data_IF_408700312318
#
_entry.id   IF_408700312318
#
_cell.length_a   1.000
_cell.length_b   1.000
_cell.length_c   1.000
_cell.angle_alpha   90.00
_cell.angle_beta   90.00
_cell.angle_gamma   90.00
#
_symmetry.space_group_name_H-M   'P 1'
#
loop_
_entity.id
_entity.type
_entity.pdbx_description
1 polymer ?
#
# COMPACT_ATOMS: atom_id res chain seq x y z
N UNK A 1 -0.23 -14.84 -14.84
CA UNK A 1 -0.97 -14.49 -13.74
C UNK A 1 -0.41 -14.03 -12.59
N UNK A 2 -0.02 -12.56 -12.03
CA UNK A 2 0.46 -12.12 -10.82
C UNK A 2 -0.89 -11.45 -9.70
N UNK A 3 -0.38 -11.62 -8.18
CA UNK A 3 -1.13 -11.57 -7.23
C UNK A 3 -1.95 -9.85 -7.30
N UNK A 4 -1.30 -8.76 -8.09
CA UNK A 4 -1.79 -7.20 -8.39
C UNK A 4 -2.80 -7.49 -9.10
N UNK A 5 -3.32 -8.37 -10.22
CA UNK A 5 -4.22 -8.80 -10.77
C UNK A 5 -5.33 -8.98 -10.31
N UNK A 6 -4.95 -10.29 -9.37
CA UNK A 6 -6.02 -11.00 -8.44
C UNK A 6 -6.18 -9.52 -6.93
N UNK A 7 -5.25 -8.75 -6.91
CA UNK A 7 -5.53 -7.56 -5.90
C UNK A 7 -6.33 -6.54 -6.08
N UNK A 8 -6.19 -5.87 -7.64
CA UNK A 8 -6.76 -4.16 -7.47
C UNK A 8 -6.92 -4.07 -9.06
N UNK A 9 -6.82 -5.09 -10.00
CA UNK A 9 -8.08 -5.32 -11.00
C UNK A 9 -7.84 -4.06 -12.38
N UNK A 10 -6.90 -3.84 -13.00
CA UNK A 10 -7.51 -3.09 -14.18
C UNK A 10 -8.02 -3.94 -15.18
N UNK A 11 -9.12 -3.08 -15.87
CA UNK A 11 -9.97 -2.82 -17.03
C UNK A 11 -8.73 -3.41 -18.64
N UNK A 12 -9.25 -5.02 -18.95
CA UNK A 12 -9.74 -5.81 -19.93
C UNK A 12 -10.48 -6.81 -19.96
N UNK A 13 -11.79 -6.42 -19.86
CA UNK A 13 -12.98 -7.59 -20.60
C UNK A 13 -13.04 -8.53 -19.52
N UNK A 14 -14.27 -8.77 -18.15
CA UNK A 14 -14.97 -9.67 -17.66
C UNK A 14 -14.13 -10.61 -17.36
N UNK A 15 -13.64 -11.21 -17.65
CA UNK A 15 -12.85 -12.77 -17.25
C UNK A 15 -11.67 -12.44 -16.26
N UNK A 16 -10.58 -11.40 -16.21
CA UNK A 16 -9.74 -11.01 -15.33
C UNK A 16 -10.41 -10.44 -13.97
N UNK A 17 -11.59 -9.81 -13.98
CA UNK A 17 -12.11 -8.55 -13.10
C UNK A 17 -12.96 -10.23 -12.16
N UNK A 18 -13.07 -11.78 -12.54
CA UNK A 18 -13.84 -12.41 -12.15
C UNK A 18 -12.24 -13.10 -11.44
N UNK A 19 -11.14 -13.34 -11.82
CA UNK A 19 -10.07 -13.82 -10.88
C UNK A 19 -9.94 -12.98 -9.89
N UNK A 20 -9.81 -11.82 -9.71
CA UNK A 20 -9.56 -11.02 -8.20
C UNK A 20 -10.58 -11.48 -7.62
N UNK A 21 -12.13 -10.96 -7.87
CA UNK A 21 -13.21 -12.17 -7.46
C UNK A 21 -13.36 -13.13 -6.97
N UNK A 22 -12.42 -14.19 -7.65
CA UNK A 22 -12.53 -15.68 -7.77
C UNK A 22 -11.18 -15.80 -6.14
N UNK A 23 -10.41 -15.34 -6.24
CA UNK A 23 -9.34 -15.45 -5.23
C UNK A 23 -9.70 -14.52 -4.05
N UNK A 24 -10.38 -13.41 -3.96
CA UNK A 24 -10.94 -12.87 -2.89
C UNK A 24 -12.23 -13.72 -2.26
N UNK A 25 -12.75 -14.24 -3.49
CA UNK A 25 -13.94 -15.47 -2.36
C UNK A 25 -13.17 -16.67 -2.00
N UNK A 26 -11.98 -17.32 -2.50
CA UNK A 26 -10.90 -18.08 -1.82
C UNK A 26 -10.63 -17.69 -0.61
N UNK A 27 -9.81 -16.30 -0.73
CA UNK A 27 -9.48 -16.06 0.50
C UNK A 27 -10.46 -15.66 1.89
N UNK A 28 -11.92 -15.44 1.36
CA UNK A 28 -13.01 -14.87 2.34
C UNK A 28 -13.49 -17.10 2.41
N UNK A 29 -13.62 -17.65 1.73
CA UNK A 29 -13.61 -19.25 2.23
C UNK A 29 -12.35 -19.81 2.68
N UNK A 30 -11.30 -19.44 2.57
CA UNK A 30 -10.36 -20.13 3.81
C UNK A 30 -10.84 -19.34 5.13
N UNK A 31 -10.85 -18.38 5.07
CA UNK A 31 -10.86 -17.40 6.11
C UNK A 31 -12.51 -18.41 6.96
N UNK A 32 -13.56 -18.07 6.41
CA UNK A 32 -15.05 -19.38 6.79
C UNK A 32 -14.68 -20.88 7.50
N UNK A 33 -13.30 -20.95 6.57
CA UNK A 33 -13.24 -22.75 7.28
C UNK A 33 -12.36 -22.15 8.63
N UNK A 34 -11.26 -21.73 8.55
CA UNK A 34 -10.75 -21.16 9.83
C UNK A 34 -11.72 -20.81 11.27
N UNK A 35 -12.52 -19.99 10.97
CA UNK A 35 -13.38 -19.49 11.91
C UNK A 35 -14.34 -20.17 12.25
N UNK A 36 -15.08 -21.06 11.32
CA UNK A 36 -15.74 -22.06 11.62
C UNK A 36 -14.97 -23.79 12.50
N UNK A 37 -14.11 -23.71 12.69
CA UNK A 37 -13.11 -24.09 13.83
C UNK A 37 -12.97 -23.68 14.98
N UNK A 38 -12.52 -22.25 14.92
CA UNK A 38 -12.50 -21.76 16.35
C UNK A 38 -10.72 -21.50 16.72
N UNK A 39 -9.94 -20.94 17.22
CA UNK A 39 -8.98 -20.54 17.39
C UNK A 39 -7.98 -21.77 17.41
N UNK A 40 -8.47 -22.48 18.83
CA UNK A 40 -7.75 -23.72 19.45
C UNK A 40 -7.74 -24.76 18.37
N UNK A 41 -8.43 -25.09 17.18
CA UNK A 41 -8.24 -25.99 16.48
C UNK A 41 -6.38 -25.38 15.88
N UNK A 42 -6.49 -24.40 15.63
CA UNK A 42 -4.53 -23.72 14.91
C UNK A 42 -4.04 -24.17 15.91
N UNK A 43 -3.60 -24.79 16.94
CA UNK A 43 -2.49 -24.63 17.73
C UNK A 43 -1.50 -26.11 17.67
N UNK A 44 -1.95 -26.83 16.38
CA UNK A 44 -1.16 -27.89 16.04
C UNK A 44 -0.49 -27.64 15.05
N UNK A 45 0.60 -28.18 14.47
CA UNK A 45 2.04 -27.43 13.22
C UNK A 45 1.26 -27.72 12.58
N UNK A 46 0.24 -28.66 11.49
CA UNK A 46 -0.32 -28.81 10.20
C UNK A 46 -1.25 -27.64 9.94
N UNK A 47 -2.64 -27.16 11.27
CA UNK A 47 -3.15 -26.48 11.21
C UNK A 47 -2.50 -25.29 11.37
N UNK A 48 -1.53 -24.86 12.23
CA UNK A 48 -1.00 -23.71 12.45
C UNK A 48 -0.57 -23.38 11.02
N UNK A 49 0.47 -23.58 10.11
CA UNK A 49 0.44 -23.83 8.73
C UNK A 49 -0.38 -22.86 8.15
N UNK A 50 -1.69 -23.39 8.02
CA UNK A 50 -2.82 -22.71 7.33
C UNK A 50 -3.09 -21.63 7.39
N UNK A 51 -3.25 -21.42 9.18
CA UNK A 51 -4.07 -19.99 9.91
C UNK A 51 -2.36 -19.08 9.12
N UNK A 52 -1.58 -18.91 9.63
CA UNK A 52 -0.27 -18.12 9.45
C UNK A 52 -0.13 -17.33 8.18
N UNK A 53 -0.69 -18.36 6.85
CA UNK A 53 -1.02 -18.21 5.23
C UNK A 53 -2.00 -16.82 5.22
N UNK A 54 -2.96 -17.69 5.76
CA UNK A 54 -4.80 -16.83 5.76
C UNK A 54 -4.50 -15.62 6.51
N UNK A 55 -3.67 -15.45 7.52
CA UNK A 55 -3.58 -14.01 8.23
C UNK A 55 -3.19 -12.99 7.48
N UNK A 56 -1.97 -13.21 6.83
CA UNK A 56 -1.59 -12.16 5.72
C UNK A 56 -2.53 -11.83 4.45
N UNK A 57 -2.93 -12.74 4.30
CA UNK A 57 -4.00 -12.59 2.56
C UNK A 57 -5.95 -12.04 3.27
N UNK A 58 -5.65 -11.92 4.89
CA UNK A 58 -6.71 -11.55 5.56
C UNK A 58 -6.65 -9.90 5.70
N UNK A 59 -5.43 -9.42 5.72
CA UNK A 59 -5.17 -8.15 5.97
C UNK A 59 -5.32 -7.51 4.99
N UNK A 60 -4.68 -7.78 3.63
CA UNK A 60 -4.80 -8.14 2.63
C UNK A 60 -6.17 -7.53 1.59
N UNK A 61 -7.13 -8.86 1.84
CA UNK A 61 -8.49 -8.70 1.47
C UNK A 61 -9.50 -7.33 2.71
N UNK A 62 -8.92 -6.98 4.05
CA UNK A 62 -9.58 -6.12 4.63
C UNK A 62 -8.90 -4.61 4.19
N UNK A 63 -7.58 -4.84 4.14
CA UNK A 63 -7.04 -3.67 3.62
C UNK A 63 -7.91 -2.71 1.96
N UNK A 64 -8.37 -4.04 1.10
CA UNK A 64 -8.89 -3.92 0.22
C UNK A 64 -9.95 -3.77 0.14
N UNK A 65 -10.98 -4.02 1.00
CA UNK A 65 -12.20 -3.80 1.17
C UNK A 65 -13.12 -3.32 1.76
N UNK A 66 -11.97 -2.35 2.87
CA UNK A 66 -11.87 -1.49 3.64
C UNK A 66 -13.26 -2.24 4.76
N UNK A 67 -12.77 -3.07 5.33
CA UNK A 67 -13.52 -3.63 6.16
C UNK A 67 -12.91 -4.33 7.57
N UNK A 68 -12.87 -3.97 8.32
CA UNK A 68 -12.44 -5.11 9.61
C UNK A 68 -12.18 -6.53 9.43
N UNK A 69 -11.21 -6.92 9.84
CA UNK A 69 -11.03 -8.25 9.91
C UNK A 69 -11.00 -9.58 11.32
N UNK A 70 -11.49 -10.47 11.37
CA UNK A 70 -11.79 -11.33 12.48
C UNK A 70 -10.04 -11.46 13.18
N UNK A 71 -9.38 -12.09 12.22
CA UNK A 71 -7.84 -12.13 12.77
C UNK A 71 -7.37 -10.91 13.53
N UNK A 72 -8.18 -9.74 13.86
CA UNK A 72 -7.40 -8.69 14.46
C UNK A 72 -7.82 -8.37 16.07
N UNK A 73 -8.87 -9.57 16.44
CA UNK A 73 -9.18 -10.18 17.31
C UNK A 73 -8.19 -10.92 18.57
N UNK A 74 -8.22 -10.36 19.50
CA UNK A 74 -7.00 -10.74 20.49
C UNK A 74 -7.08 -12.32 21.05
N UNK A 75 -8.01 -12.85 20.46
CA UNK A 75 -8.51 -14.57 20.68
C UNK A 75 -7.44 -14.94 19.12
N UNK A 76 -8.14 -14.49 18.30
CA UNK A 76 -6.45 -15.37 16.86
C UNK A 76 -5.58 -14.58 17.05
N UNK A 77 -4.88 -13.64 17.76
CA UNK A 77 -3.85 -13.24 18.12
C UNK A 77 -2.73 -13.65 19.13
N UNK A 78 -3.86 -14.79 19.84
CA UNK A 78 -3.05 -14.93 21.08
C UNK A 78 -3.07 -16.98 21.15
N UNK A 79 -4.66 -17.52 21.03
CA UNK A 79 -4.86 -18.65 21.37
C UNK A 79 -3.86 -19.65 20.27
N UNK A 80 -3.56 -19.27 18.64
CA UNK A 80 -3.52 -20.21 17.80
C UNK A 80 -1.31 -20.13 18.19
N UNK A 81 -1.35 -18.83 19.09
CA UNK A 81 0.06 -19.20 19.52
C UNK A 81 0.38 -20.00 20.97
N UNK A 82 0.03 -20.19 21.36
CA UNK A 82 -0.42 -20.92 22.41
C UNK A 82 1.05 -22.24 22.42
N UNK A 83 2.40 -21.84 23.71
CA UNK A 83 3.15 -23.06 23.20
C UNK A 83 4.31 -22.41 22.43
N UNK A 84 4.25 -21.60 21.83
CA UNK A 84 4.91 -21.29 20.33
C UNK A 84 5.33 -19.68 20.77
N UNK A 85 6.62 -19.39 20.40
CA UNK A 85 7.25 -17.99 20.03
C UNK A 85 6.48 -17.56 18.47
N UNK A 86 5.75 -16.41 18.87
CA UNK A 86 5.09 -15.59 17.51
C UNK A 86 6.52 -15.02 17.05
N UNK A 87 7.45 -15.20 15.83
CA UNK A 87 8.61 -14.69 15.10
C UNK A 87 8.22 -13.16 14.74
N UNK A 88 8.92 -12.71 14.12
CA UNK A 88 8.82 -11.37 13.70
C UNK A 88 8.05 -11.12 12.58
N UNK A 89 8.55 -11.70 11.52
CA UNK A 89 7.33 -12.32 10.29
C UNK A 89 5.74 -12.03 10.57
N UNK A 90 4.84 -12.59 11.49
CA UNK A 90 3.83 -12.81 12.33
C UNK A 90 3.11 -11.41 12.88
N UNK A 91 4.23 -11.37 14.04
CA UNK A 91 3.78 -9.81 14.79
C UNK A 91 3.58 -8.72 14.24
N UNK A 92 4.49 -8.50 12.85
CA UNK A 92 4.24 -7.28 11.76
C UNK A 92 2.86 -7.65 11.29
N UNK A 93 2.33 -9.26 10.94
CA UNK A 93 0.90 -8.78 10.36
C UNK A 93 0.32 -8.42 11.89
N UNK A 94 0.45 -8.91 12.83
CA UNK A 94 -0.53 -8.08 13.73
C UNK A 94 -1.20 -6.96 13.77
N UNK A 95 -0.15 -6.02 13.51
CA UNK A 95 0.00 -4.79 13.59
C UNK A 95 -0.80 -4.10 12.21
N UNK A 96 -0.34 -5.09 11.45
CA UNK A 96 -1.30 -4.36 9.75
C UNK A 96 -2.61 -5.01 9.73
N UNK A 97 -2.81 -6.27 10.58
CA UNK A 97 -4.49 -6.13 10.89
C UNK A 97 -5.16 -5.00 11.39
N UNK A 98 -4.49 -4.57 12.09
CA UNK A 98 -5.29 -2.92 12.93
C UNK A 98 -5.74 -2.56 12.13
N UNK A 99 -5.52 -1.83 10.85
CA UNK A 99 -5.06 -0.58 10.05
C UNK A 99 -6.82 -0.65 8.78
N UNK A 100 -7.15 -2.22 8.74
CA UNK A 100 -8.52 -2.33 7.67
C UNK A 100 -9.85 -0.87 8.94
N UNK A 101 -9.78 -1.71 9.93
CA UNK A 101 -10.67 -1.15 10.92
C UNK A 101 -10.92 0.63 10.67
N UNK A 102 -9.33 1.09 10.70
CA UNK A 102 -9.33 2.52 10.89
C UNK A 102 -9.07 3.34 9.35
N UNK A 103 -8.79 2.43 8.35
CA UNK A 103 -9.32 2.72 7.32
C UNK A 103 -10.75 2.78 6.77
N UNK A 104 -12.08 1.64 6.86
CA UNK A 104 -13.07 1.94 6.96
C UNK A 104 -13.66 3.38 8.33
N UNK A 105 -13.39 3.14 8.97
CA UNK A 105 -13.83 4.68 9.66
C UNK A 105 -13.32 6.08 9.21
N UNK A 106 -12.24 6.00 8.39
CA UNK A 106 -11.80 6.58 7.84
C UNK A 106 -12.43 7.46 6.77
N UNK A 107 -12.81 6.70 5.60
CA UNK A 107 -13.55 6.20 5.23
C UNK A 107 -15.23 7.28 5.37
N UNK A 108 -15.57 6.50 6.48
CA UNK A 108 -16.89 7.23 6.72
C UNK A 108 -16.94 8.77 7.31
N UNK A 109 -15.34 9.26 7.99
CA UNK A 109 -14.94 10.45 8.10
C UNK A 109 -15.29 11.10 6.84
N UNK A 110 -14.39 10.79 5.58
CA UNK A 110 -14.37 11.27 4.87
C UNK A 110 -15.61 11.73 4.20
N UNK A 111 -16.54 10.95 4.17
CA UNK A 111 -17.95 10.92 3.26
C UNK A 111 -18.78 12.23 4.65
N UNK A 112 -18.24 12.43 5.84
CA UNK A 112 -19.24 13.14 6.89
C UNK A 112 -19.19 14.78 6.26
N UNK A 113 -19.76 15.36 6.61
CA UNK A 113 -20.19 16.88 6.31
C UNK A 113 -19.20 17.04 7.66
N UNK A 114 -18.61 18.51 7.69
CA UNK A 114 -17.47 19.28 8.34
C UNK A 114 -18.34 19.41 9.63
N UNK A 115 -19.62 20.07 9.43
CA UNK A 115 -20.41 20.44 9.94
C UNK A 115 -21.19 19.54 11.29
N UNK A 116 -21.26 18.38 10.55
CA UNK A 116 -21.60 16.49 12.03
C UNK A 116 -21.11 17.03 12.97
N UNK A 117 -21.56 17.02 14.14
CA UNK A 117 -21.58 16.67 15.36
C UNK A 117 -20.56 15.40 15.79
N UNK A 118 -20.56 14.27 14.82
CA UNK A 118 -19.66 13.32 15.01
C UNK A 118 -18.10 13.39 14.16
N UNK A 119 -18.00 14.50 13.90
CA UNK A 119 -16.90 14.87 12.98
C UNK A 119 -15.80 14.74 13.53
N UNK A 120 -15.61 15.81 14.59
CA UNK A 120 -14.65 16.09 15.48
C UNK A 120 -14.32 15.07 16.25
N UNK A 121 -15.35 14.44 17.25
CA UNK A 121 -15.04 13.09 17.54
C UNK A 121 -14.41 11.77 17.17
N UNK A 122 -14.81 11.45 16.23
CA UNK A 122 -14.57 10.70 15.22
C UNK A 122 -13.29 11.12 14.38
N UNK A 123 -12.48 12.03 14.37
CA UNK A 123 -11.21 12.62 13.71
C UNK A 123 -10.41 12.33 14.58
N UNK A 124 -10.65 13.01 16.12
CA UNK A 124 -9.48 12.80 17.19
C UNK A 124 -9.39 11.18 17.74
N UNK A 125 -10.40 10.52 17.66
CA UNK A 125 -10.36 9.05 17.54
C UNK A 125 -9.76 8.25 16.61
N UNK A 126 -9.58 8.59 15.35
CA UNK A 126 -8.87 7.91 14.13
C UNK A 126 -7.59 8.36 14.25
N UNK A 127 -7.12 9.69 15.03
CA UNK A 127 -5.87 9.75 15.06
C UNK A 127 -4.71 9.50 16.36
N UNK A 128 -5.78 9.23 17.53
CA UNK A 128 -5.44 8.30 18.41
C UNK A 128 -5.15 7.16 18.12
N UNK A 129 -5.70 6.27 17.41
CA UNK A 129 -5.38 5.19 17.03
C UNK A 129 -4.04 5.21 15.67
N UNK A 130 -4.31 5.91 15.06
CA UNK A 130 -2.92 5.88 14.35
C UNK A 130 -1.83 5.95 14.73
N UNK A 131 -2.30 7.55 16.06
CA UNK A 131 -0.58 7.50 16.94
C UNK A 131 -0.39 5.48 17.73
N UNK A 132 -1.58 4.91 18.30
CA UNK A 132 -1.23 3.89 18.83
C UNK A 132 -0.46 3.13 18.32
N UNK A 133 -1.30 2.40 17.13
CA UNK A 133 -0.40 1.99 16.23
C UNK A 133 1.28 2.18 15.30
N UNK A 134 1.18 3.48 15.87
CA UNK A 134 2.71 4.13 15.52
C UNK A 134 4.25 3.60 16.63
N UNK A 135 3.27 4.19 17.57
CA UNK A 135 3.99 4.00 18.82
C UNK A 135 4.26 2.04 19.26
N UNK A 136 3.38 1.28 18.51
CA UNK A 136 3.33 -0.28 18.30
C UNK A 136 4.33 -0.71 17.32
N UNK A 137 4.68 0.08 15.76
CA UNK A 137 4.82 -0.24 15.24
C UNK A 137 6.64 0.31 15.23
N UNK A 138 6.83 1.40 16.04
CA UNK A 138 8.02 1.86 16.62
C UNK A 138 8.64 0.48 17.49
N UNK A 139 8.10 0.18 18.39
CA UNK A 139 8.54 -0.50 19.34
C UNK A 139 8.89 -1.89 18.54
N UNK A 140 7.77 -2.42 17.97
CA UNK A 140 8.28 -3.44 17.19
C UNK A 140 9.40 -3.50 15.96
N UNK A 141 9.60 -2.28 15.60
CA UNK A 141 11.24 -2.29 14.88
C UNK A 141 12.22 -2.24 16.14
N UNK A 142 11.90 -1.46 16.89
CA UNK A 142 13.10 -1.26 18.08
C UNK A 142 13.41 -2.76 18.59
N UNK A 143 12.89 -3.74 18.48
CA UNK A 143 13.06 -4.89 18.80
C UNK A 143 13.22 -6.14 17.91
N UNK A 144 13.27 -5.27 16.67
CA UNK A 144 13.32 -6.61 15.31
C UNK A 144 13.60 -5.94 14.30
N UNK A 145 14.84 -4.76 14.67
CA UNK A 145 15.91 -3.86 13.58
C UNK A 145 16.76 -4.77 12.54
N UNK A 146 16.94 -5.95 13.34
CA UNK A 146 17.78 -6.67 12.59
C UNK A 146 17.47 -7.31 11.62
N UNK A 147 15.98 -7.53 11.74
CA UNK A 147 15.05 -8.14 10.39
C UNK A 147 14.26 -7.87 9.47
N UNK A 148 14.99 -6.42 9.62
CA UNK A 148 14.25 -4.98 8.58
C UNK A 148 15.54 -4.23 8.17
N UNK A 149 15.40 -4.84 6.41
CA UNK A 149 16.47 -3.71 5.59
C UNK A 149 15.95 -2.11 5.63
N UNK A 150 17.06 -1.60 6.43
CA UNK A 150 16.81 -0.04 6.61
C UNK A 150 18.01 0.99 5.61
N UNK A 151 18.13 1.03 4.39
CA UNK A 151 19.08 1.56 3.84
C UNK A 151 19.43 3.02 4.18
N UNK A 152 20.76 3.68 4.48
CA UNK A 152 20.99 5.00 5.04
C UNK A 152 20.44 5.90 3.88
N UNK A 153 20.66 5.13 2.79
CA UNK A 153 21.05 6.00 1.33
C UNK A 153 19.33 6.21 0.79
N UNK A 154 18.80 7.58 0.44
CA UNK A 154 17.51 7.65 -0.18
C UNK A 154 17.85 7.58 -1.46
N UNK A 155 18.89 7.30 -2.50
CA UNK A 155 18.79 7.28 -3.74
C UNK A 155 17.55 6.17 -4.21
N UNK A 156 17.59 6.63 -5.72
CA UNK A 156 16.98 5.89 -6.30
C UNK A 156 17.62 4.74 -6.97
N UNK A 157 18.44 3.65 -5.95
CA UNK A 157 18.99 2.46 -6.42
C UNK A 157 18.33 1.38 -5.81
N UNK A 158 18.62 0.34 -6.97
CA UNK A 158 17.77 -1.18 -6.67
C UNK A 158 18.23 -1.65 -4.94
N UNK A 159 17.48 -2.27 -4.53
CA UNK A 159 18.03 -2.54 -2.87
C UNK A 159 18.59 -4.29 -3.18
N UNK A 160 19.48 -4.53 -2.66
CA UNK A 160 20.01 -6.37 -2.50
C UNK A 160 19.20 -6.97 -1.10
N UNK A 161 18.70 -7.66 -1.11
CA UNK A 161 18.60 -7.93 0.24
C UNK A 161 19.48 -9.59 1.07
N UNK A 162 19.77 -9.79 1.71
CA UNK A 162 20.68 -11.07 2.10
C UNK A 162 20.13 -11.84 2.03
N UNK A 163 18.95 -12.10 2.11
CA UNK A 163 18.08 -13.26 1.89
C UNK A 163 16.30 -12.93 1.40
N UNK A 164 15.40 -13.98 1.35
CA UNK A 164 14.23 -13.30 1.29
C UNK A 164 13.28 -13.50 2.52
N UNK A 165 13.69 -13.81 3.68
CA UNK A 165 13.06 -13.80 4.93
C UNK A 165 13.31 -12.31 4.83
N UNK A 166 14.36 -11.38 4.91
CA UNK A 166 14.36 -9.94 5.31
C UNK A 166 13.65 -9.20 4.20
N UNK A 167 13.78 -9.83 3.41
CA UNK A 167 13.07 -9.02 2.05
C UNK A 167 11.43 -9.33 2.43
N UNK A 168 10.97 -10.33 2.54
CA UNK A 168 9.62 -10.33 2.90
C UNK A 168 9.21 -9.37 4.32
N UNK A 169 9.86 -9.62 5.65
CA UNK A 169 9.60 -8.93 6.44
C UNK A 169 9.87 -6.93 6.40
N UNK A 170 11.23 -7.18 5.80
CA UNK A 170 11.00 -4.95 5.00
C UNK A 170 9.47 -5.07 4.28
N UNK A 171 9.36 -5.71 3.95
CA UNK A 171 8.05 -5.30 2.46
C UNK A 171 6.85 -5.30 3.40
N UNK A 172 6.40 -6.24 4.46
CA UNK A 172 5.50 -6.02 5.31
C UNK A 172 5.52 -4.50 6.30
N UNK A 173 6.64 -4.45 6.54
CA UNK A 173 6.90 -3.22 7.71
C UNK A 173 6.41 -1.66 7.01
N UNK A 174 7.38 -2.13 5.77
CA UNK A 174 7.78 -0.59 5.01
C UNK A 174 5.89 -0.26 4.41
N UNK A 175 4.94 -1.36 3.93
CA UNK A 175 3.66 -1.40 3.65
C UNK A 175 2.93 -1.19 4.78
N UNK A 176 3.04 -1.53 5.88
CA UNK A 176 2.41 -1.19 7.37
C UNK A 176 2.73 0.64 7.71
N UNK A 177 4.09 0.68 7.25
CA UNK A 177 4.44 2.10 7.62
C UNK A 177 4.00 2.85 6.50
N UNK A 178 3.62 2.81 5.42
CA UNK A 178 2.90 3.39 3.99
C UNK A 178 1.45 3.65 4.62
N UNK A 179 0.69 2.46 4.61
CA UNK A 179 -0.41 2.58 4.82
C UNK A 179 -1.10 3.97 6.11
N UNK A 180 -0.38 3.16 7.38
CA UNK A 180 -0.37 3.92 8.62
C UNK A 180 -0.08 5.19 7.83
N UNK A 181 0.97 5.87 7.71
CA UNK A 181 1.23 7.13 7.38
C UNK A 181 0.31 8.15 6.32
N UNK A 182 -0.38 7.22 5.81
CA UNK A 182 -1.42 7.52 4.96
C UNK A 182 -2.91 8.01 5.71
N UNK A 183 -3.07 6.93 6.60
CA UNK A 183 -4.38 7.02 7.60
C UNK A 183 -3.99 8.54 8.56
N UNK A 184 -3.14 8.04 9.23
CA UNK A 184 -2.55 9.50 9.77
C UNK A 184 -2.67 11.03 8.73
N UNK A 185 -2.58 11.07 7.74
CA UNK A 185 -1.80 12.14 7.29
C UNK A 185 -3.73 12.42 7.00
N UNK A 186 -4.85 11.39 6.52
CA UNK A 186 -6.04 11.98 6.11
C UNK A 186 -6.95 12.10 7.47
N UNK A 187 -6.25 11.57 8.89
CA UNK A 187 -7.40 11.50 10.28
C UNK A 187 -6.71 13.32 10.32
N UNK A 188 -5.23 13.49 10.28
CA UNK A 188 -4.86 15.08 10.07
C UNK A 188 -5.70 15.81 9.69
N UNK A 189 -6.28 15.69 9.04
CA UNK A 189 -7.20 16.42 7.37
C UNK A 189 -5.64 17.02 6.52
N UNK A 190 -4.46 16.81 6.36
CA UNK A 190 -3.21 17.45 6.20
C UNK A 190 -3.86 17.09 4.79
N UNK A 191 -3.94 18.54 4.00
CA UNK A 191 -3.96 18.64 2.34
C UNK A 191 -3.07 18.15 2.13
N UNK A 192 -2.80 17.14 1.29
CA UNK A 192 -1.60 16.60 -0.01
C UNK A 192 -0.35 17.98 -0.73
N UNK A 193 -1.67 19.30 -0.74
CA UNK A 193 -1.12 20.48 -1.16
C UNK A 193 -1.05 21.57 0.17
N UNK A 194 -0.44 20.83 1.29
CA UNK A 194 -0.04 21.51 2.31
C UNK A 194 1.74 21.54 2.11
N UNK A 195 2.01 22.69 1.00
CA UNK A 195 3.35 23.14 0.36
C UNK A 195 4.23 23.87 1.89
N UNK A 196 3.37 24.15 3.07
CA UNK A 196 4.31 24.50 4.22
C UNK A 196 5.19 23.55 4.43
N UNK A 197 6.49 24.14 4.56
CA UNK A 197 7.67 22.43 4.98
C UNK A 197 7.20 21.53 5.74
N UNK A 198 7.44 20.49 5.23
CA UNK A 198 6.77 19.16 6.20
C UNK A 198 7.76 19.42 7.78
N UNK A 199 7.05 19.66 9.17
CA UNK A 199 7.15 19.98 10.34
C UNK A 199 8.60 18.61 9.55
N UNK A 200 9.76 19.14 10.35
CA UNK A 200 10.91 18.22 9.66
C UNK A 200 10.89 16.97 10.37
N UNK A 201 10.15 16.11 11.33
CA UNK A 201 10.18 15.29 12.62
C UNK A 201 8.58 14.90 12.76
N UNK A 202 7.76 15.10 11.40
CA UNK A 202 6.42 14.17 11.25
C UNK A 202 6.97 12.90 10.45
N UNK A 203 6.35 11.61 10.54
CA UNK A 203 6.31 10.23 10.21
C UNK A 203 5.25 10.69 9.02
N UNK A 204 6.01 10.25 7.88
CA UNK A 204 5.32 9.74 6.69
C UNK A 204 5.58 7.95 5.62
N UNK A 205 4.52 7.95 4.93
CA UNK A 205 5.10 7.15 3.96
C UNK A 205 5.54 7.29 2.81
N UNK A 206 6.08 8.51 2.43
CA UNK A 206 7.38 8.48 1.12
C UNK A 206 8.34 7.51 1.25
N UNK A 207 9.11 7.94 2.35
CA UNK A 207 10.26 6.75 2.32
C UNK A 207 9.84 5.92 2.21
N UNK A 208 8.98 4.83 2.94
CA UNK A 208 8.57 3.66 2.90
C UNK A 208 7.97 3.37 1.54
N UNK A 209 7.60 3.74 0.52
CA UNK A 209 6.60 3.43 -0.71
C UNK A 209 7.82 3.50 -1.41
N UNK A 210 9.13 4.46 -1.91
CA UNK A 210 10.20 4.60 -2.45
C UNK A 210 11.19 3.25 -1.88
N UNK A 211 11.12 2.66 -0.85
CA UNK A 211 11.73 1.04 -0.09
C UNK A 211 11.15 0.14 -0.97
N UNK A 212 9.65 0.09 -0.89
CA UNK A 212 9.11 -0.55 -1.62
C UNK A 212 9.68 -1.05 -3.00
N UNK A 213 9.32 0.06 -4.23
CA UNK A 213 9.66 0.17 -5.24
C UNK A 213 11.31 -0.16 -5.68
N UNK A 214 12.21 0.31 -4.78
CA UNK A 214 13.93 -0.15 -4.83
C UNK A 214 13.85 -1.39 -4.68
N UNK A 215 13.02 -2.35 -4.50
CA UNK A 215 12.87 -3.69 -3.89
C UNK A 215 12.89 -4.69 -5.26
N UNK A 216 12.08 -4.22 -6.04
CA UNK A 216 11.02 -4.83 -7.25
C UNK A 216 12.39 -5.39 -8.16
N UNK A 217 13.37 -4.98 -8.48
CA UNK A 217 14.36 -5.76 -8.91
C UNK A 217 14.87 -7.00 -8.41
N UNK A 218 14.85 -6.54 -6.91
CA UNK A 218 15.72 -8.11 -6.17
C UNK A 218 14.12 -9.04 -5.70
N UNK A 219 13.41 -8.90 -5.49
CA UNK A 219 11.99 -9.56 -5.55
C UNK A 219 11.40 -10.37 -6.60
N UNK A 220 11.98 -9.16 -7.87
CA UNK A 220 11.28 -10.47 -8.92
C UNK A 220 12.60 -11.85 -9.29
N UNK A 221 13.45 -11.44 -9.11
CA UNK A 221 15.00 -12.22 -9.51
C UNK A 221 14.37 -13.81 -9.90
N UNK A 222 14.37 -14.48 -11.00
CA UNK A 222 14.47 -15.78 -11.02
C UNK A 222 14.76 -16.56 -10.44
N UNK A 223 15.79 -16.55 -8.97
CA UNK A 223 16.02 -17.60 -8.07
C UNK A 223 15.08 -17.25 -7.09
N UNK A 224 14.25 -16.21 -6.75
CA UNK A 224 13.28 -15.88 -5.94
C UNK A 224 11.48 -16.84 -6.74
N UNK A 225 11.95 -16.95 -7.86
CA UNK A 225 10.30 -17.88 -8.67
C UNK A 225 9.50 -17.11 -8.18
N UNK A 226 8.46 -18.15 -8.18
CA UNK A 226 7.05 -17.34 -8.09
C UNK A 226 6.68 -16.27 -6.86
N UNK A 227 7.14 -16.90 -5.57
CA UNK A 227 7.54 -16.34 -3.88
C UNK A 227 7.85 -14.93 -4.23
N UNK A 228 8.37 -14.61 -4.85
CA UNK A 228 9.23 -12.87 -4.72
C UNK A 228 7.76 -12.03 -5.62
N UNK A 229 7.74 -12.47 -6.94
CA UNK A 229 6.31 -11.56 -7.22
C UNK A 229 5.01 -11.66 -6.29
N UNK A 230 5.18 -12.94 -6.10
CA UNK A 230 3.67 -12.88 -4.75
C UNK A 230 4.02 -12.25 -3.59
N UNK A 231 5.13 -11.98 -3.00
CA UNK A 231 5.30 -11.49 -1.93
C UNK A 231 5.21 -9.86 -2.17
N UNK A 232 5.75 -9.33 -3.12
CA UNK A 232 6.41 -8.07 -3.66
C UNK A 232 4.72 -7.38 -3.75
N UNK A 233 3.90 -8.39 -4.96
CA UNK A 233 2.77 -7.83 -5.32
C UNK A 233 1.39 -6.75 -4.77
N UNK A 234 1.06 -6.98 -3.26
CA UNK A 234 0.47 -6.41 -2.38
C UNK A 234 1.27 -4.67 -1.99
N UNK A 235 2.55 -5.63 -1.68
CA UNK A 235 3.39 -3.74 -0.93
C UNK A 235 3.67 -2.83 -2.09
N UNK A 236 4.21 -3.23 -3.64
CA UNK A 236 3.89 -2.68 -4.41
C UNK A 236 3.00 -1.90 -5.62
N UNK A 237 1.66 -2.57 -5.12
CA UNK A 237 0.43 -2.02 -5.16
C UNK A 237 0.28 -0.88 -4.40
N UNK A 238 0.40 -0.94 -3.24
CA UNK A 238 0.20 -0.36 -1.81
C UNK A 238 1.23 1.59 -2.22
N UNK A 239 2.48 0.99 -2.73
CA UNK A 239 3.82 1.83 -2.82
C UNK A 239 3.15 2.54 -4.01
N UNK A 240 3.10 2.15 -5.39
CA UNK A 240 2.76 2.75 -6.33
C UNK A 240 1.45 3.67 -6.17
N UNK A 241 0.42 3.60 -5.48
CA UNK A 241 -1.43 4.02 -5.62
C UNK A 241 -0.34 5.15 -4.83
N UNK A 242 0.39 5.06 -3.83
CA UNK A 242 0.90 5.71 -2.49
C UNK A 242 1.48 7.30 -3.12
N UNK A 243 2.35 6.51 -3.83
CA UNK A 243 3.57 7.88 -4.79
C UNK A 243 2.60 8.52 -6.21
N UNK A 244 1.83 8.12 -6.41
CA UNK A 244 1.06 8.47 -7.72
C UNK A 244 -0.26 9.54 -7.07
N UNK A 245 -0.53 9.39 -6.07
CA UNK A 245 -1.46 10.16 -5.17
C UNK A 245 -0.31 11.55 -4.79
N UNK A 246 0.83 10.89 -4.58
CA UNK A 246 1.84 12.50 -4.33
C UNK A 246 1.98 13.33 -4.96
N UNK A 247 1.87 14.75 -4.57
CA UNK A 247 2.22 16.07 -5.82
C UNK A 247 3.07 16.03 -5.90
N UNK A 248 4.23 15.80 -5.38
CA UNK A 248 5.46 15.99 -5.85
C UNK A 248 6.24 14.16 -6.46
N UNK A 249 6.17 14.03 -7.80
CA UNK A 249 6.44 12.86 -8.73
C UNK A 249 7.62 12.51 -7.82
N UNK A 250 8.20 11.57 -8.39
CA UNK A 250 8.85 10.44 -7.86
C UNK A 250 9.47 9.81 -9.54
N UNK A 251 9.65 10.05 -10.32
CA UNK A 251 9.72 9.40 -11.78
C UNK A 251 11.23 9.06 -12.00
N UNK A 252 12.21 8.97 -11.25
CA UNK A 252 13.40 7.88 -10.83
C UNK A 252 13.01 6.57 -10.07
N UNK A 253 12.29 6.94 -9.34
CA UNK A 253 12.14 5.70 -8.70
C UNK A 253 10.52 4.98 -9.54
N UNK A 254 9.74 5.63 -10.49
CA UNK A 254 8.97 5.25 -10.66
C UNK A 254 9.61 4.54 -11.97
N UNK A 255 10.40 4.83 -12.37
CA UNK A 255 11.54 4.18 -13.91
C UNK A 255 11.90 2.57 -13.22
N UNK A 256 12.60 2.32 -12.03
CA UNK A 256 13.21 1.25 -11.69
C UNK A 256 11.97 0.33 -11.82
N UNK A 257 10.55 0.30 -11.17
CA UNK A 257 9.51 -0.04 -11.78
C UNK A 257 9.59 -0.81 -13.25
N UNK A 258 9.35 0.76 -14.04
CA UNK A 258 9.55 0.43 -15.48
C UNK A 258 10.28 -0.72 -16.16
N UNK A 259 11.51 -0.34 -15.55
CA UNK A 259 12.35 -1.18 -16.29
C UNK A 259 12.73 -2.74 -15.87
N UNK A 260 12.23 -3.18 -15.03
CA UNK A 260 11.43 -4.63 -14.73
C UNK A 260 10.14 -4.66 -15.82
N UNK A 261 9.91 -4.03 -15.41
CA UNK A 261 8.54 -4.02 -16.37
C UNK A 261 8.62 -4.31 -17.70
N UNK A 262 9.53 -3.76 -18.79
CA UNK A 262 9.52 -3.48 -19.82
C UNK A 262 11.09 -4.64 -20.12
N UNK A 263 11.31 -5.66 -19.79
CA UNK A 263 12.46 -6.55 -19.88
C UNK A 263 12.01 -8.19 -20.08
N UNK A 264 12.29 -7.71 -21.25
CA UNK A 264 12.04 -9.00 -22.20
C UNK A 264 12.29 -10.83 -21.71
N UNK A 265 13.11 -10.55 -20.62
CA UNK A 265 13.62 -12.06 -19.83
C UNK A 265 12.67 -12.68 -19.06
N UNK A 266 11.59 -11.88 -18.85
CA UNK A 266 10.95 -12.12 -17.57
C UNK A 266 9.68 -12.77 -17.66
N UNK A 267 8.97 -13.51 -16.73
CA UNK A 267 8.02 -14.37 -16.59
C UNK A 267 6.70 -13.55 -17.12
N UNK A 268 5.71 -14.33 -18.32
CA UNK A 268 4.72 -13.11 -18.81
C UNK A 268 3.73 -12.97 -17.56
N UNK A 269 3.55 -13.80 -16.41
CA UNK A 269 2.84 -13.60 -15.38
C UNK A 269 3.26 -12.38 -14.21
N UNK A 270 4.76 -11.92 -14.89
CA UNK A 270 4.70 -10.50 -13.76
C UNK A 270 4.24 -9.21 -15.07
N UNK A 271 4.57 -9.52 -16.56
CA UNK A 271 4.11 -8.77 -17.60
C UNK A 271 2.49 -8.28 -17.41
N UNK A 272 1.79 -9.65 -17.27
CA UNK A 272 0.19 -9.50 -16.79
C UNK A 272 -0.43 -8.56 -15.71
N UNK A 273 0.43 -8.94 -14.43
CA UNK A 273 0.29 -8.67 -13.70
C UNK A 273 0.75 -6.61 -13.65
N UNK A 274 1.36 -6.25 -14.01
CA UNK A 274 2.44 -5.09 -14.62
C UNK A 274 1.64 -4.16 -15.50
N UNK A 275 0.93 -4.86 -16.91
CA UNK A 275 -0.17 -4.33 -17.61
C UNK A 275 -2.12 -4.30 -16.89
N UNK A 276 -1.85 -4.76 -15.79
CA UNK A 276 -3.05 -4.97 -15.04
C UNK A 276 -3.05 -3.49 -13.91
N UNK A 277 -2.21 -2.84 -14.05
CA UNK A 277 -1.65 -2.01 -13.03
C UNK A 277 -1.66 -0.75 -13.96
N UNK A 278 -1.92 -0.37 -15.23
CA UNK A 278 -1.09 0.62 -15.65
C UNK A 278 -3.10 1.56 -16.13
N UNK A 279 -3.81 0.37 -16.67
CA UNK A 279 -5.60 0.87 -16.85
C UNK A 279 -6.38 0.78 -15.79
N UNK A 280 -5.84 0.47 -14.30
CA UNK A 280 -6.78 0.48 -13.00
C UNK A 280 -7.28 1.90 -12.15
N UNK A 281 -6.81 2.86 -12.27
CA UNK A 281 -6.46 3.70 -11.15
C UNK A 281 -7.44 4.76 -11.72
N UNK A 282 -8.44 4.49 -11.18
CA UNK A 282 -9.75 5.32 -10.89
C UNK A 282 -9.94 5.04 -9.23
N UNK A 283 -9.33 5.82 -8.61
CA UNK A 283 -9.49 6.18 -6.67
C UNK A 283 -11.19 6.36 -7.16
N UNK A 284 -11.50 6.71 -6.26
CA UNK A 284 -12.65 7.17 -5.70
C UNK A 284 -12.17 8.89 -5.18
N UNK A 285 -12.38 9.75 -6.49
CA UNK A 285 -12.46 11.42 -6.08
C UNK A 285 -12.73 11.81 -5.05
N UNK A 286 -11.83 12.03 -4.45
CA UNK A 286 -11.64 12.35 -2.66
C UNK A 286 -12.50 13.83 -3.09
N UNK A 287 -14.20 14.04 -2.95
CA UNK A 287 -14.65 15.06 -3.13
C UNK A 287 -14.52 15.74 -1.45
N UNK A 288 -13.03 16.45 -1.23
CA UNK A 288 -13.08 16.91 -0.01
C UNK A 288 -14.40 18.38 -0.48
N UNK A 289 -15.31 18.99 0.28
CA UNK A 289 -15.62 19.90 0.43
C UNK A 289 -14.99 20.88 0.50
N UNK A 290 -15.51 21.70 -0.71
CA UNK A 290 -13.91 22.73 -1.41
C UNK A 290 -14.24 23.71 0.48
N UNK A 291 -12.89 24.14 1.01
CA UNK A 291 -12.87 24.83 1.97
C UNK A 291 -12.55 26.25 1.13
N UNK A 292 -13.91 27.17 1.53
CA UNK A 292 -13.79 28.55 0.30
C UNK A 292 -12.50 29.36 0.19
N UNK A 293 -11.26 28.80 0.80
CA UNK A 293 -10.11 29.37 0.37
C UNK A 293 -9.42 28.87 -1.01
N UNK A 294 -10.27 27.86 -1.44
CA UNK A 294 -8.60 27.19 -2.88
C UNK A 294 -10.06 27.24 -3.89
N UNK A 295 -9.58 27.37 -5.05
CA UNK A 295 -10.49 28.00 -6.24
C UNK A 295 -9.91 26.31 -6.98
N UNK A 296 -10.39 25.91 -7.68
CA UNK A 296 -10.53 25.31 -9.05
C UNK A 296 -9.65 24.22 -9.10
N UNK A 297 -9.36 23.14 -9.55
CA UNK A 297 -9.16 22.37 -10.77
C UNK A 297 -9.95 21.31 -11.36
N UNK A 298 -11.39 21.55 -11.62
CA UNK A 298 -11.76 19.93 -12.33
C UNK A 298 -10.71 20.48 -13.77
N UNK A 299 -10.99 18.93 -14.27
CA UNK A 299 -10.08 18.42 -15.56
C UNK A 299 -8.75 18.30 -15.38
N UNK A 300 -8.14 17.21 -14.81
CA UNK A 300 -6.90 16.79 -15.25
C UNK A 300 -6.62 15.46 -15.88
N UNK A 301 -5.92 15.76 -17.16
CA UNK A 301 -6.13 14.48 -18.03
C UNK A 301 -4.82 13.75 -17.90
N UNK A 302 -4.25 12.60 -17.92
CA UNK A 302 -3.53 11.81 -17.65
C UNK A 302 -1.65 12.48 -18.12
N UNK A 303 -1.27 12.54 -16.94
CA UNK A 303 0.13 13.13 -17.22
C UNK A 303 1.11 12.27 -17.95
N UNK A 304 0.99 11.54 -18.24
CA UNK A 304 2.34 10.21 -19.26
C UNK A 304 1.48 9.97 -19.64
N UNK A 305 2.12 9.48 -20.98
CA UNK A 305 1.81 8.30 -22.32
C UNK A 305 2.42 7.22 -22.13
N UNK A 306 2.14 6.15 -22.98
CA UNK A 306 1.69 4.80 -22.91
C UNK A 306 3.24 3.99 -22.60
N UNK A 307 3.89 4.69 -23.04
CA UNK A 307 5.95 4.82 -23.38
C UNK A 307 6.74 5.83 -21.98
N UNK A 308 5.76 6.44 -21.03
CA UNK A 308 6.16 6.95 -20.10
C UNK A 308 6.98 8.21 -20.48
N UNK A 309 6.45 8.88 -20.82
CA UNK A 309 7.29 10.66 -21.54
C UNK A 309 6.19 11.24 -20.82
N UNK A 310 6.34 12.25 -20.17
CA UNK A 310 5.61 13.27 -19.69
C UNK A 310 4.81 14.04 -21.05
N UNK A 311 3.33 13.88 -21.17
CA UNK A 311 2.96 14.60 -22.48
C UNK A 311 3.42 16.30 -21.22
N UNK A 312 3.17 17.43 -22.60
CA UNK A 312 3.57 18.52 -22.51
C UNK A 312 2.01 19.22 -21.79
N UNK A 313 2.76 20.06 -20.46
CA UNK A 313 1.63 20.82 -20.31
C UNK A 313 0.66 22.28 -21.12
N UNK A 314 -0.25 22.67 -20.21
CA UNK A 314 -0.92 23.45 -21.42
C UNK A 314 -0.35 25.22 -21.51
N UNK A 315 0.93 24.76 -20.92
CA UNK A 315 1.53 26.22 -21.02
C UNK A 315 2.80 26.56 -21.72
N UNK A 316 2.97 26.05 -22.71
CA UNK A 316 3.39 26.61 -23.58
C UNK A 316 3.13 27.55 -25.02
N UNK A 317 3.34 28.87 -24.81
CA UNK A 317 3.11 29.82 -25.39
C UNK A 317 4.31 30.32 -26.31
N UNK A 318 4.32 30.48 -27.08
CA UNK A 318 5.75 30.36 -28.12
C UNK A 318 5.63 32.23 -27.89
N UNK A 319 7.14 32.42 -27.57
CA UNK A 319 7.82 33.67 -27.35
C UNK A 319 7.50 34.29 -28.72
N UNK A 320 6.88 35.30 -29.28
CA UNK A 320 7.18 36.20 -30.06
C UNK A 320 7.66 36.80 -30.13
N UNK A 321 9.27 37.22 -30.12
CA UNK A 321 9.72 37.99 -30.61
C UNK A 321 9.35 38.98 -31.39
N UNK A 322 8.78 40.06 -31.72
CA UNK A 322 8.99 40.75 -32.68
C UNK A 322 10.06 42.47 -32.84
N UNK A 323 11.03 42.22 -33.50
CA UNK A 323 11.56 43.53 -33.70
C UNK A 323 11.01 44.93 -33.72
N UNK A 324 10.85 45.72 -33.27
CA UNK A 324 10.34 47.43 -33.60
C UNK A 324 11.96 47.71 -33.50
N UNK A 325 12.37 48.18 -34.71
CA UNK A 325 12.83 49.18 -35.36
C UNK A 325 12.67 50.19 -35.93
N UNK A 326 12.70 51.16 -36.08
CA UNK A 326 12.22 52.60 -36.96
C UNK A 326 10.55 53.10 -36.35
#
# INVERSE_FOLDING_TARGET
MGLYEILYGANADEVISQQARNWMSHAQGEVALIISRGPEAFTTDTAHLMFILARYNSAITGIRTRKPVVFNEEQWKTIPWRGRVKPASDTIIDILLELPEILSELDSLDHMPPDDERFNPLRLKLTAECWAVHCNLNAWFTKNSQEVLMPDVEAPVPLDFPNFSVASISLRYWTTATILYQCLDRALRFSVKDILPPYLNRPHGRPFARLIVRSVRWMFRKDNGVTGPSAASFPLGVAMMYLRQSEVPDPEYMKMVFEVWNDPGWPSSIKDFLRSMSGAIKLPTRNIPDNPATRSTSELKPIFDIDGNALPGPFDKPSRFHTLNS
#
